data_IF_553696094327
#
_entry.id   IF_553696094327
#
_cell.length_a   1.000
_cell.length_b   1.000
_cell.length_c   1.000
_cell.angle_alpha   90.00
_cell.angle_beta   90.00
_cell.angle_gamma   90.00
#
_symmetry.space_group_name_H-M   'P 1'
#
loop_
_entity.id
_entity.type
_entity.pdbx_description
1 polymer ?
#
# COMPACT_ATOMS: atom_id res chain seq x y z
N UNK A 1 85.95 -0.17 42.11
CA UNK A 1 85.56 0.40 42.88
C UNK A 1 84.79 1.75 42.17
N UNK A 2 83.70 1.68 41.43
CA UNK A 2 83.06 2.77 40.98
C UNK A 2 81.47 2.91 40.78
N UNK A 3 80.32 2.99 40.82
CA UNK A 3 79.10 2.83 40.94
C UNK A 3 78.48 3.46 39.50
N UNK A 4 77.30 2.85 39.13
CA UNK A 4 76.14 2.72 37.99
C UNK A 4 75.30 2.58 38.89
N UNK A 5 74.56 3.48 38.46
CA UNK A 5 72.47 3.10 39.10
C UNK A 5 72.31 2.96 37.53
N UNK A 6 70.99 2.09 37.52
CA UNK A 6 70.16 1.48 36.51
C UNK A 6 69.06 1.85 36.92
N UNK A 7 68.74 3.21 35.83
CA UNK A 7 67.49 3.48 35.31
C UNK A 7 65.61 3.05 35.74
N UNK A 8 64.84 3.36 36.87
CA UNK A 8 63.57 2.66 36.39
C UNK A 8 63.27 3.02 35.15
N UNK A 9 62.68 2.26 34.18
CA UNK A 9 61.67 2.92 33.13
C UNK A 9 60.46 2.82 33.11
N UNK A 10 59.59 3.21 33.24
CA UNK A 10 57.68 3.23 33.45
C UNK A 10 57.44 3.19 32.34
N UNK A 11 56.72 1.79 32.15
CA UNK A 11 56.20 1.62 31.36
C UNK A 11 54.70 2.26 31.05
N UNK A 12 54.52 3.37 29.81
CA UNK A 12 53.32 3.97 29.37
C UNK A 12 52.55 2.68 28.87
N UNK A 13 51.15 2.86 28.76
CA UNK A 13 50.18 2.08 28.51
C UNK A 13 49.80 2.81 27.57
N UNK A 14 49.95 2.81 25.80
CA UNK A 14 49.03 3.56 24.91
C UNK A 14 47.96 2.82 24.70
N UNK A 15 46.80 2.91 25.02
CA UNK A 15 45.78 2.66 24.99
C UNK A 15 45.40 3.11 23.13
N UNK A 16 45.13 2.01 22.49
CA UNK A 16 44.70 2.65 21.01
C UNK A 16 42.99 2.64 20.85
N UNK A 17 42.77 3.88 20.57
CA UNK A 17 41.20 3.93 20.57
C UNK A 17 40.84 4.46 18.93
N UNK A 18 40.03 3.26 19.21
CA UNK A 18 39.32 2.43 17.52
C UNK A 18 38.64 3.38 17.31
N UNK A 19 38.74 4.58 16.86
CA UNK A 19 37.74 5.10 16.20
C UNK A 19 36.89 4.57 14.78
N UNK A 20 35.63 4.17 15.10
CA UNK A 20 35.14 3.56 13.90
C UNK A 20 34.11 4.60 13.92
N UNK A 21 34.49 4.35 12.27
CA UNK A 21 34.01 5.35 10.85
C UNK A 21 32.71 4.51 10.60
N UNK A 22 31.51 5.39 11.14
CA UNK A 22 30.58 5.06 10.67
C UNK A 22 30.11 5.60 9.42
N UNK A 23 30.77 4.76 8.56
CA UNK A 23 30.42 5.37 7.05
C UNK A 23 28.92 5.98 7.12
N UNK A 24 28.77 7.39 6.35
CA UNK A 24 27.50 7.85 6.19
C UNK A 24 26.34 7.03 5.32
N UNK A 25 25.43 6.55 6.22
CA UNK A 25 24.51 5.69 5.31
C UNK A 25 24.00 6.65 4.25
N UNK A 26 24.21 6.21 3.06
CA UNK A 26 23.92 6.77 1.17
C UNK A 26 22.50 6.60 1.67
N UNK A 27 21.53 7.31 2.25
CA UNK A 27 20.03 6.85 2.01
C UNK A 27 19.83 6.64 0.26
N UNK A 28 19.82 5.33 0.08
CA UNK A 28 19.22 4.43 -1.06
C UNK A 28 18.21 4.87 -1.30
N UNK A 29 18.07 5.60 -2.41
CA UNK A 29 17.16 6.55 -2.60
C UNK A 29 15.89 5.06 -3.30
N UNK A 30 15.35 4.54 -2.19
CA UNK A 30 14.58 3.22 -2.58
C UNK A 30 13.22 3.59 -1.69
N UNK A 31 11.97 3.25 -2.13
CA UNK A 31 11.00 3.37 -1.28
C UNK A 31 11.09 2.70 0.31
N UNK A 32 10.29 2.95 0.89
CA UNK A 32 10.19 2.15 2.12
C UNK A 32 9.52 0.84 2.22
N UNK A 33 9.78 0.08 2.97
CA UNK A 33 8.70 -0.99 3.00
C UNK A 33 7.44 -0.81 2.78
N UNK A 34 6.16 -1.54 2.28
CA UNK A 34 5.61 -1.27 2.07
C UNK A 34 4.81 -1.55 0.30
N UNK A 35 3.21 -1.32 0.46
CA UNK A 35 2.31 -1.38 -0.86
C UNK A 35 2.47 -0.05 -1.86
N UNK A 36 2.81 0.28 -2.72
CA UNK A 36 3.40 1.45 -3.46
C UNK A 36 2.38 1.67 -4.88
N UNK A 37 1.20 2.67 -5.00
CA UNK A 37 0.92 2.23 -6.45
C UNK A 37 0.67 3.72 -6.92
N UNK A 38 0.63 4.15 -8.38
CA UNK A 38 -0.14 5.31 -8.66
C UNK A 38 -1.13 5.87 -8.97
N UNK A 39 -1.99 5.52 -8.49
CA UNK A 39 -3.46 4.80 -8.92
C UNK A 39 -4.07 6.65 -8.97
N UNK A 40 -3.96 7.32 -8.10
CA UNK A 40 -4.46 8.43 -7.98
C UNK A 40 -4.16 9.56 -8.92
N UNK A 41 -3.10 9.08 -9.42
CA UNK A 41 -2.54 10.19 -10.54
C UNK A 41 -2.67 9.61 -11.76
N UNK A 42 -2.96 8.45 -12.03
CA UNK A 42 -3.43 7.79 -13.10
C UNK A 42 -4.59 8.14 -13.57
N UNK A 43 -5.53 7.94 -12.38
CA UNK A 43 -6.73 8.39 -12.56
C UNK A 43 -7.55 9.82 -13.03
N UNK A 44 -6.80 11.02 -11.97
CA UNK A 44 -6.84 12.08 -12.73
C UNK A 44 -5.73 12.96 -13.81
N UNK A 45 -5.00 11.97 -14.04
CA UNK A 45 -4.11 12.61 -14.82
C UNK A 45 -4.86 13.04 -16.35
N UNK A 46 -5.54 12.56 -17.08
CA UNK A 46 -6.63 13.19 -18.09
C UNK A 46 -7.55 14.72 -17.58
N UNK A 47 -7.76 14.36 -16.57
CA UNK A 47 -8.96 15.55 -15.49
C UNK A 47 -7.99 16.72 -15.67
N UNK A 48 -6.44 16.46 -15.29
CA UNK A 48 -5.59 17.68 -15.44
C UNK A 48 -4.91 18.13 -16.46
N UNK A 49 -5.31 17.42 -17.12
CA UNK A 49 -4.61 17.49 -18.73
C UNK A 49 -3.36 17.06 -19.00
N UNK A 50 -2.81 16.16 -18.15
CA UNK A 50 -1.58 15.00 -18.10
C UNK A 50 -1.46 13.82 -19.30
N UNK A 51 -1.00 13.25 -19.72
CA UNK A 51 -0.55 12.34 -20.33
C UNK A 51 -0.73 11.24 -19.08
N UNK A 52 -1.71 10.00 -19.49
CA UNK A 52 -2.26 8.96 -18.19
C UNK A 52 -1.03 8.16 -18.37
N UNK A 53 0.36 7.61 -17.54
CA UNK A 53 0.72 6.83 -17.34
C UNK A 53 0.55 5.49 -17.40
N UNK A 54 0.81 4.21 -17.85
CA UNK A 54 0.51 2.92 -17.20
C UNK A 54 0.37 2.47 -15.69
N UNK A 55 -0.65 2.04 -15.17
CA UNK A 55 -0.84 1.91 -13.72
C UNK A 55 0.08 1.07 -13.30
N UNK A 56 0.92 1.16 -11.99
CA UNK A 56 1.99 0.51 -11.16
C UNK A 56 1.38 -0.12 -10.15
N UNK A 57 2.15 -0.80 -9.52
CA UNK A 57 1.99 -1.43 -7.72
C UNK A 57 3.28 -2.21 -7.75
N UNK A 58 3.67 -2.02 -6.71
CA UNK A 58 5.08 -2.57 -5.79
C UNK A 58 4.37 -3.15 -4.06
N UNK A 59 5.12 -3.66 -4.33
CA UNK A 59 5.52 -4.08 -2.87
C UNK A 59 7.11 -4.33 -2.77
N UNK A 60 7.58 -3.57 -1.59
CA UNK A 60 8.51 -3.46 -1.14
C UNK A 60 8.85 -4.26 0.26
N UNK A 61 9.98 -4.90 0.35
CA UNK A 61 10.27 -5.76 1.72
C UNK A 61 10.97 -4.99 2.65
N UNK A 62 11.10 -5.46 3.95
CA UNK A 62 11.68 -4.52 4.74
C UNK A 62 13.20 -4.80 4.36
N UNK A 63 13.83 -5.87 3.68
CA UNK A 63 15.30 -5.64 2.94
C UNK A 63 15.54 -4.38 2.19
N UNK A 64 14.34 -3.80 1.68
CA UNK A 64 14.42 -3.23 0.42
C UNK A 64 14.59 -3.81 -0.85
N UNK A 65 14.22 -4.83 -0.74
CA UNK A 65 13.91 -5.84 -1.93
C UNK A 65 12.57 -5.48 -2.61
N UNK A 66 12.00 -5.60 -3.82
CA UNK A 66 10.57 -5.37 -4.44
C UNK A 66 10.59 -6.29 -5.59
N UNK A 67 8.99 -6.02 -5.68
CA UNK A 67 8.39 -6.91 -6.30
C UNK A 67 6.90 -5.81 -7.23
N UNK A 68 6.72 -6.43 -8.59
CA UNK A 68 5.65 -5.53 -9.27
C UNK A 68 4.36 -6.44 -8.82
N UNK A 69 2.99 -6.32 -8.06
CA UNK A 69 1.97 -6.69 -7.95
C UNK A 69 0.88 -6.17 -8.91
N UNK A 70 -0.57 -6.80 -9.44
CA UNK A 70 -1.41 -6.03 -9.78
C UNK A 70 -2.74 -5.17 -8.76
N UNK A 71 -3.75 -4.97 -9.42
CA UNK A 71 -4.64 -4.53 -8.67
C UNK A 71 -4.83 -5.33 -7.44
N UNK A 72 -5.10 -6.47 -7.37
CA UNK A 72 -5.23 -7.35 -6.20
C UNK A 72 -4.59 -7.55 -5.36
N UNK A 73 -3.33 -7.03 -5.94
CA UNK A 73 -2.25 -7.14 -4.49
C UNK A 73 -1.61 -8.48 -4.82
N UNK A 74 -1.75 -8.66 -5.83
CA UNK A 74 -1.37 -10.19 -6.31
C UNK A 74 0.51 -10.28 -7.36
N UNK A 75 1.35 -11.22 -6.40
CA UNK A 75 2.96 -11.36 -6.76
C UNK A 75 2.81 -11.21 -8.61
N UNK A 76 2.95 -10.30 -9.56
CA UNK A 76 3.58 -10.36 -11.06
C UNK A 76 5.20 -11.29 -11.23
N UNK A 77 5.69 -11.34 -10.20
CA UNK A 77 6.98 -11.55 -10.42
C UNK A 77 8.01 -12.08 -8.82
N UNK A 78 8.97 -12.86 -8.64
CA UNK A 78 9.92 -12.67 -7.18
C UNK A 78 10.40 -11.50 -7.04
N UNK A 79 10.73 -10.99 -5.97
CA UNK A 79 11.64 -10.27 -5.62
C UNK A 79 12.92 -9.92 -6.08
N UNK A 80 13.50 -8.80 -6.21
CA UNK A 80 14.35 -8.18 -7.06
C UNK A 80 14.93 -7.10 -6.36
N UNK A 81 16.22 -7.05 -5.76
CA UNK A 81 16.83 -6.06 -5.67
C UNK A 81 17.76 -4.97 -6.75
N UNK A 82 17.58 -4.99 -8.14
CA UNK A 82 17.64 -4.29 -8.76
C UNK A 82 16.93 -2.78 -8.59
N UNK A 83 17.37 -1.64 -8.70
CA UNK A 83 16.70 -0.48 -8.61
C UNK A 83 15.16 -0.44 -9.71
N UNK A 84 14.21 0.13 -8.86
CA UNK A 84 13.25 0.14 -9.45
C UNK A 84 13.24 1.57 -10.68
N UNK A 85 12.74 0.43 -12.18
CA UNK A 85 12.69 1.19 -13.23
C UNK A 85 11.87 2.63 -12.75
N UNK A 86 12.73 3.77 -12.98
CA UNK A 86 12.56 5.31 -13.58
C UNK A 86 12.25 5.78 -12.24
N UNK A 87 12.11 5.07 -10.94
CA UNK A 87 12.43 5.89 -9.65
C UNK A 87 13.10 7.22 -9.37
N UNK A 88 12.57 8.10 -9.10
CA UNK A 88 12.68 8.85 -8.32
C UNK A 88 11.87 9.86 -7.33
N UNK A 89 13.01 10.89 -6.63
CA UNK A 89 12.40 11.86 -5.56
C UNK A 89 11.66 12.88 -5.99
N UNK A 90 10.55 13.21 -5.96
CA UNK A 90 9.89 14.37 -6.61
C UNK A 90 10.56 15.74 -6.63
N UNK A 91 10.62 16.20 -7.35
CA UNK A 91 11.32 17.64 -7.53
C UNK A 91 11.13 18.93 -6.46
N UNK A 92 9.57 19.23 -6.06
CA UNK A 92 9.51 20.28 -5.38
C UNK A 92 8.55 19.94 -4.09
N UNK A 93 9.16 18.85 -3.61
CA UNK A 93 8.21 17.89 -2.22
C UNK A 93 8.67 16.56 -1.91
N UNK A 94 8.00 16.22 -0.83
CA UNK A 94 8.75 15.25 -0.11
C UNK A 94 7.46 13.72 -0.86
N UNK A 95 8.31 12.60 -1.43
CA UNK A 95 7.46 11.82 -1.68
C UNK A 95 8.19 11.04 -3.33
N UNK A 96 7.70 10.15 -3.71
CA UNK A 96 8.26 9.52 -5.04
C UNK A 96 7.47 9.32 -5.87
N UNK A 97 8.37 8.88 -7.31
CA UNK A 97 7.43 9.04 -8.51
C UNK A 97 8.31 7.92 -9.42
N UNK A 98 7.04 7.44 -10.50
CA UNK A 98 7.82 6.82 -11.39
C UNK A 98 7.63 7.77 -13.01
N UNK A 99 8.75 7.60 -13.76
CA UNK A 99 8.43 8.69 -14.53
C UNK A 99 7.89 10.34 -14.11
N UNK A 100 6.84 10.46 -14.23
CA UNK A 100 6.63 11.82 -13.56
C UNK A 100 5.46 11.26 -13.27
N UNK A 101 4.99 10.08 -12.61
CA UNK A 101 3.69 9.86 -12.34
C UNK A 101 4.01 9.31 -10.91
N UNK A 102 2.83 10.26 -9.72
CA UNK A 102 3.04 10.09 -8.55
C UNK A 102 2.94 8.40 -7.89
N UNK A 103 3.71 8.22 -7.05
CA UNK A 103 3.50 6.83 -6.27
C UNK A 103 3.11 7.40 -4.57
N UNK A 104 2.37 6.59 -4.01
CA UNK A 104 1.66 6.83 -2.57
C UNK A 104 1.43 5.31 -2.14
N UNK A 105 2.35 5.33 -0.83
CA UNK A 105 2.03 4.44 -0.10
C UNK A 105 0.71 4.19 0.51
N UNK A 106 0.02 2.83 0.55
CA UNK A 106 -0.77 2.58 0.83
C UNK A 106 -1.13 1.82 2.10
N UNK A 107 -2.07 2.05 2.72
CA UNK A 107 -2.73 1.59 4.01
C UNK A 107 -3.40 0.34 3.76
N UNK A 108 -2.78 -0.94 4.50
CA UNK A 108 -3.60 -2.17 4.30
C UNK A 108 -4.84 -1.83 4.99
N UNK A 109 -5.95 -2.63 4.37
CA UNK A 109 -7.30 -3.15 5.21
C UNK A 109 -7.40 -4.77 4.59
N UNK A 110 -8.42 -5.01 6.18
CA UNK A 110 -9.09 -6.62 5.56
C UNK A 110 -10.22 -5.92 5.64
N UNK A 111 -10.98 -7.05 4.56
CA UNK A 111 -12.39 -6.78 4.27
C UNK A 111 -12.88 -8.11 4.82
N UNK A 112 -14.55 -7.94 5.19
CA UNK A 112 -15.26 -9.07 5.02
C UNK A 112 -16.84 -8.55 3.94
N UNK A 113 -17.11 -9.23 3.31
CA UNK A 113 -17.83 -9.08 1.84
C UNK A 113 -19.20 -9.91 2.24
N UNK A 114 -20.64 -9.98 2.14
CA UNK A 114 -21.79 -10.88 2.47
C UNK A 114 -22.50 -10.45 0.89
N UNK A 115 -23.25 -11.51 0.50
CA UNK A 115 -23.81 -10.92 -0.99
C UNK A 115 -24.98 -12.06 -1.02
N UNK A 116 -26.11 -11.41 -1.32
CA UNK A 116 -27.61 -12.10 -1.46
C UNK A 116 -27.37 -12.99 -2.47
N UNK A 117 -27.31 -14.53 -2.04
CA UNK A 117 -27.65 -15.21 -3.22
C UNK A 117 -29.16 -15.33 -3.71
N UNK A 118 -29.19 -15.73 -5.10
CA UNK A 118 -30.42 -15.83 -6.14
C UNK A 118 -31.61 -16.55 -5.18
N UNK A 119 -31.31 -17.83 -4.66
CA UNK A 119 -32.35 -18.10 -4.39
C UNK A 119 -32.30 -18.23 -2.40
N UNK A 120 -33.42 -18.10 -2.47
CA UNK A 120 -33.52 -17.83 -0.52
C UNK A 120 -34.12 -19.10 0.19
N UNK A 121 -34.22 -19.28 1.20
CA UNK A 121 -34.01 -20.06 2.05
C UNK A 121 -35.80 -21.18 2.17
N UNK A 122 -35.49 -22.14 2.15
CA UNK A 122 -36.66 -22.78 1.66
C UNK A 122 -37.91 -22.01 3.40
N UNK A 123 -37.38 -21.55 4.45
CA UNK A 123 -38.21 -20.83 4.99
C UNK A 123 -38.98 -19.32 4.57
N UNK A 124 -38.58 -18.90 3.28
CA UNK A 124 -38.88 -17.62 2.55
C UNK A 124 -38.01 -16.89 2.95
N UNK A 125 -37.01 -16.91 3.63
CA UNK A 125 -35.94 -15.71 4.49
C UNK A 125 -34.90 -16.13 3.10
N UNK A 126 -34.02 -14.34 2.63
CA UNK A 126 -33.14 -14.30 2.17
C UNK A 126 -31.54 -14.96 2.49
N UNK A 127 -31.18 -16.06 1.85
CA UNK A 127 -30.05 -16.68 2.21
C UNK A 127 -28.90 -15.53 1.50
N UNK A 128 -27.53 -16.11 2.46
CA UNK A 128 -26.32 -15.00 1.94
C UNK A 128 -25.12 -15.80 1.60
N UNK A 129 -24.26 -15.51 0.95
CA UNK A 129 -22.91 -15.72 1.46
C UNK A 129 -22.07 -15.14 2.52
N UNK A 130 -20.66 -15.60 2.59
CA UNK A 130 -20.12 -14.57 3.98
C UNK A 130 -18.53 -14.98 3.65
N UNK A 131 -17.90 -14.14 3.07
CA UNK A 131 -16.73 -14.52 3.02
C UNK A 131 -15.67 -13.20 4.09
N UNK A 132 -14.46 -13.33 4.64
CA UNK A 132 -13.78 -12.64 5.32
C UNK A 132 -12.52 -12.66 5.11
N UNK A 133 -11.41 -11.89 5.94
CA UNK A 133 -9.77 -12.04 5.74
C UNK A 133 -9.67 -11.39 4.30
N UNK A 134 -10.61 -10.99 3.84
CA UNK A 134 -10.15 -10.50 2.45
C UNK A 134 -9.08 -9.23 2.57
N UNK A 135 -7.72 -9.46 1.95
CA UNK A 135 -7.00 -8.32 2.32
C UNK A 135 -6.71 -7.25 1.36
N UNK A 136 -6.55 -6.05 1.40
CA UNK A 136 -6.83 -4.87 0.58
C UNK A 136 -5.80 -3.73 0.83
N UNK A 137 -5.52 -2.91 0.10
CA UNK A 137 -5.00 -1.77 0.28
C UNK A 137 -5.76 -0.57 -0.61
N UNK A 138 -5.61 0.74 0.33
CA UNK A 138 -6.39 1.68 0.35
C UNK A 138 -5.56 2.78 -1.23
N UNK A 139 -5.20 2.25 -1.83
CA UNK A 139 -4.36 2.57 -3.57
C UNK A 139 -4.88 1.84 -4.44
N UNK A 140 -6.29 2.15 -4.19
CA UNK A 140 -6.93 1.16 -5.31
C UNK A 140 -6.72 -0.13 -5.58
N UNK A 141 -6.32 -0.55 -4.47
CA UNK A 141 -6.94 -2.14 -4.69
C UNK A 141 -8.01 -3.30 -4.30
N UNK A 142 -7.98 -4.20 -4.60
CA UNK A 142 -9.39 -4.73 -5.13
C UNK A 142 -9.38 -6.25 -4.68
N UNK A 143 -10.84 -6.84 -4.04
CA UNK A 143 -10.97 -7.88 -3.84
C UNK A 143 -11.98 -8.37 -4.37
N UNK A 144 -12.24 -9.23 -5.15
CA UNK A 144 -13.48 -10.04 -5.76
C UNK A 144 -13.74 -11.38 -4.93
N UNK A 145 -14.85 -11.43 -4.95
CA UNK A 145 -15.35 -12.26 -4.58
C UNK A 145 -16.67 -13.19 -5.38
N UNK A 146 -16.09 -14.21 -6.16
CA UNK A 146 -17.17 -14.66 -6.75
C UNK A 146 -18.36 -15.39 -6.17
N UNK A 147 -19.92 -15.22 -7.74
CA UNK A 147 -20.70 -16.18 -6.92
C UNK A 147 -21.20 -17.14 -7.03
N UNK A 148 -20.05 -17.54 -7.79
CA UNK A 148 -20.02 -18.86 -8.50
C UNK A 148 -21.60 -19.61 -8.65
N UNK A 149 -22.59 -18.57 -9.70
CA UNK A 149 -23.32 -19.33 -10.16
C UNK A 149 -24.76 -18.92 -8.82
N UNK A 150 -24.52 -18.96 -7.73
CA UNK A 150 -25.39 -19.07 -6.39
C UNK A 150 -25.70 -17.37 -5.77
N UNK A 151 -24.77 -16.40 -6.51
CA UNK A 151 -25.27 -15.06 -5.95
C UNK A 151 -24.34 -13.90 -7.30
N UNK A 152 -24.31 -13.11 -7.44
CA UNK A 152 -23.39 -12.08 -7.94
C UNK A 152 -21.87 -12.14 -7.87
N UNK A 153 -21.44 -12.05 -8.86
CA UNK A 153 -20.05 -12.03 -8.72
C UNK A 153 -19.83 -10.43 -7.94
N UNK A 154 -18.78 -10.33 -7.32
CA UNK A 154 -19.20 -8.82 -6.68
C UNK A 154 -17.60 -8.31 -6.71
N UNK A 155 -16.69 -6.80 -6.94
CA UNK A 155 -15.46 -6.98 -6.43
C UNK A 155 -15.89 -5.36 -5.75
N UNK A 156 -14.93 -5.64 -4.60
CA UNK A 156 -14.62 -3.90 -3.31
C UNK A 156 -13.15 -3.45 -4.45
N UNK A 157 -13.52 -2.18 -4.16
CA UNK A 157 -12.14 -1.83 -4.78
C UNK A 157 -12.08 -0.33 -3.63
N UNK A 158 -10.53 -0.23 -2.89
CA UNK A 158 -10.59 0.41 -1.66
C UNK A 158 -9.71 2.11 -2.20
N UNK A 159 -10.31 2.88 -2.09
CA UNK A 159 -9.39 4.24 -2.42
C UNK A 159 -9.23 5.47 -1.68
N UNK A 160 -8.03 5.63 -1.00
CA UNK A 160 -8.08 7.30 -0.40
C UNK A 160 -7.45 8.38 -0.89
N UNK A 161 -8.88 8.94 -1.61
CA UNK A 161 -8.68 9.59 -3.17
C UNK A 161 -8.01 11.27 -2.85
N UNK A 162 -7.80 11.81 -3.31
CA UNK A 162 -7.12 12.75 -3.35
C UNK A 162 -7.51 13.64 -4.66
N UNK A 163 -8.81 14.62 -5.04
CA UNK A 163 -8.99 14.95 -5.81
C UNK A 163 -7.99 15.61 -6.52
N UNK A 164 -8.58 15.11 -8.23
CA UNK A 164 -7.54 16.24 -9.14
C UNK A 164 -7.36 17.61 -8.84
N UNK A 165 -6.35 18.39 -9.15
CA UNK A 165 -5.41 19.36 -8.60
C UNK A 165 -6.67 20.58 -9.19
N UNK A 166 -6.81 21.34 -8.51
CA UNK A 166 -7.84 22.67 -8.27
C UNK A 166 -9.03 21.67 -7.96
N UNK A 167 -9.64 20.86 -7.67
CA UNK A 167 -11.15 20.17 -7.10
C UNK A 167 -11.26 20.99 -6.02
N UNK A 168 -12.64 21.32 -5.42
CA UNK A 168 -12.74 21.65 -4.42
C UNK A 168 -13.40 20.37 -3.27
N UNK A 169 -13.03 19.23 -3.84
CA UNK A 169 -14.19 18.08 -3.40
C UNK A 169 -12.90 17.70 -1.95
N UNK A 170 -13.25 17.27 -0.75
CA UNK A 170 -12.17 16.95 0.17
C UNK A 170 -11.60 15.49 -0.11
N UNK A 171 -10.67 15.50 0.26
CA UNK A 171 -10.45 13.88 0.38
C UNK A 171 -10.69 12.74 1.26
N UNK A 172 -10.56 11.63 0.64
CA UNK A 172 -12.02 10.72 1.28
C UNK A 172 -11.35 9.29 1.31
N UNK A 173 -11.59 8.82 2.27
CA UNK A 173 -11.00 6.97 1.84
C UNK A 173 -12.69 6.53 1.18
N UNK A 174 -12.80 5.60 0.15
CA UNK A 174 -14.02 5.35 -0.50
C UNK A 174 -13.81 4.23 -0.76
N UNK A 175 -14.86 3.30 -0.83
CA UNK A 175 -15.08 1.59 -0.88
C UNK A 175 -16.35 1.99 -1.83
N UNK A 176 -15.95 1.65 -3.00
CA UNK A 176 -16.69 0.89 -4.10
C UNK A 176 -16.82 -0.38 -4.30
N UNK A 177 -18.36 -0.25 -4.62
CA UNK A 177 -18.60 -1.99 -5.17
C UNK A 177 -18.81 -1.89 -7.05
N UNK A 178 -18.35 -2.89 -7.48
CA UNK A 178 -18.15 -3.57 -8.61
C UNK A 178 -19.23 -4.45 -9.05
N UNK A 179 -19.51 -4.47 -9.92
CA UNK A 179 -20.51 -6.05 -10.81
C UNK A 179 -19.18 -6.73 -11.38
N UNK A 180 -19.98 -6.30 -13.09
CA UNK A 180 -18.88 -6.82 -14.10
C UNK A 180 -17.96 -5.98 -14.57
N UNK A 181 -18.52 -4.71 -14.67
CA UNK A 181 -17.47 -3.80 -15.14
C UNK A 181 -16.68 -2.89 -14.04
N UNK A 182 -15.33 -3.12 -14.39
CA UNK A 182 -14.29 -3.04 -13.64
C UNK A 182 -13.87 -1.40 -13.43
N UNK A 183 -14.34 -0.56 -13.89
CA UNK A 183 -14.02 0.95 -13.45
C UNK A 183 -15.14 1.55 -13.18
N UNK A 184 -17.07 1.03 -13.70
CA UNK A 184 -17.60 2.36 -13.34
C UNK A 184 -18.78 1.40 -11.79
N UNK A 185 -18.19 1.48 -10.80
CA UNK A 185 -18.47 1.41 -9.56
C UNK A 185 -20.14 1.29 -9.81
N UNK A 186 -20.70 0.25 -9.01
CA UNK A 186 -22.73 0.15 -9.35
C UNK A 186 -23.01 0.99 -8.23
N UNK A 187 -22.14 1.08 -6.95
CA UNK A 187 -22.40 2.31 -6.03
C UNK A 187 -20.96 2.27 -4.81
N UNK A 188 -21.09 3.59 -4.03
CA UNK A 188 -19.60 3.66 -3.24
C UNK A 188 -20.15 3.98 -1.69
N UNK A 189 -19.44 4.10 -1.10
CA UNK A 189 -19.40 5.10 -0.09
C UNK A 189 -18.23 5.81 0.57
N UNK A 190 -18.29 6.87 1.33
CA UNK A 190 -16.92 7.63 1.63
C UNK A 190 -17.01 7.78 3.09
N UNK A 191 -15.84 7.69 3.49
CA UNK A 191 -15.57 8.10 5.04
C UNK A 191 -14.51 9.26 5.30
N UNK A 192 -13.94 9.80 6.55
CA UNK A 192 -12.80 10.27 6.08
C UNK A 192 -11.54 9.76 5.82
N UNK A 193 -10.39 10.61 4.97
CA UNK A 193 -9.55 9.95 4.81
C UNK A 193 -8.54 8.80 5.36
N UNK A 194 -8.47 9.41 7.05
CA UNK A 194 -7.72 8.91 7.94
C UNK A 194 -8.92 7.58 8.93
N UNK A 195 -9.80 7.50 8.38
CA UNK A 195 -11.10 6.17 8.97
C UNK A 195 -10.59 5.15 8.96
N UNK A 196 -10.37 4.16 10.03
CA UNK A 196 -10.06 3.06 10.62
C UNK A 196 -10.96 2.19 9.76
N UNK A 197 -12.07 2.61 9.68
CA UNK A 197 -13.09 1.69 9.31
C UNK A 197 -14.18 1.95 8.03
N UNK A 198 -14.26 1.68 6.91
CA UNK A 198 -15.44 1.91 6.37
C UNK A 198 -16.59 0.31 5.90
N UNK A 199 -17.27 1.23 5.68
CA UNK A 199 -18.50 -0.02 5.20
C UNK A 199 -19.43 0.44 4.14
N UNK A 200 -20.46 -0.54 3.41
CA UNK A 200 -21.27 -0.21 2.65
C UNK A 200 -22.08 -1.53 2.96
N UNK A 201 -23.81 -1.19 2.83
CA UNK A 201 -25.34 -1.83 2.93
C UNK A 201 -25.75 -1.59 1.52
N UNK A 202 -26.04 -2.18 0.83
CA UNK A 202 -26.95 -2.31 -0.54
C UNK A 202 -28.31 -2.83 -0.46
N UNK A 203 -28.37 -3.56 0.49
CA UNK A 203 -29.54 -4.34 0.77
C UNK A 203 -29.41 -5.86 -0.11
N UNK A 204 -28.45 -6.21 -0.87
CA UNK A 204 -28.16 -6.97 -1.79
C UNK A 204 -26.60 -7.56 -2.01
N UNK A 205 -25.70 -6.46 -0.94
CA UNK A 205 -24.45 -6.91 -0.71
C UNK A 205 -24.00 -5.51 0.65
N UNK A 206 -23.56 -6.16 1.48
CA UNK A 206 -22.99 -5.81 2.32
C UNK A 206 -21.64 -5.98 2.92
N UNK A 207 -20.78 -5.01 3.45
CA UNK A 207 -19.27 -5.46 4.06
C UNK A 207 -18.89 -4.58 4.67
N UNK A 208 -17.65 -4.62 5.37
CA UNK A 208 -16.58 -3.43 5.63
C UNK A 208 -15.44 -3.73 5.07
N UNK A 209 -14.54 -2.64 5.32
CA UNK A 209 -12.92 -3.04 5.28
C UNK A 209 -12.46 -2.33 6.50
N UNK A 210 -11.26 -2.96 7.50
CA UNK A 210 -10.79 -2.44 8.79
C UNK A 210 -9.53 -2.31 8.33
N UNK A 211 -8.71 -1.11 9.16
CA UNK A 211 -7.13 -1.02 8.29
C UNK A 211 -6.57 -2.09 9.26
N UNK A 212 -5.65 -2.73 9.16
CA UNK A 212 -4.93 -3.67 9.42
C UNK A 212 -3.53 -2.93 10.40
N UNK A 213 -3.65 -2.45 11.11
CA UNK A 213 -2.41 -1.95 12.18
C UNK A 213 -1.22 -2.96 11.86
N UNK A 214 -0.12 -2.38 11.32
CA UNK A 214 1.32 -3.09 11.27
C UNK A 214 1.46 -3.56 12.63
N UNK A 215 1.79 -4.61 13.42
CA UNK A 215 2.12 -4.70 14.32
C UNK A 215 3.62 -4.73 14.16
N UNK A 216 4.53 -3.62 14.94
CA UNK A 216 5.43 -4.11 14.68
C UNK A 216 6.34 -5.32 14.75
N UNK A 217 6.70 -6.07 14.27
CA UNK A 217 7.40 -7.08 14.20
C UNK A 217 8.62 -7.13 14.07
#
# INVERSE_FOLDING_TARGET
MVYASAMIISLRSVALALLAFAAPAIAQDSLPPGIWTNTEDVYFAEEEGRERHAWVGYEVAEDGSWRVIDAFGQPQGEFSDAPIPNLSRRGEGSGWQVFDSELRKAERFSCWISVRKFAGKPDGSDDWSFVHGLDTFDQGGRVRVPGKGEAPDVTFRLRNVTWARGSRNRPSLVLYVHKQDPERAESYSWASPDAALIGINLRWVQGSCSRIEEDEQ
#
